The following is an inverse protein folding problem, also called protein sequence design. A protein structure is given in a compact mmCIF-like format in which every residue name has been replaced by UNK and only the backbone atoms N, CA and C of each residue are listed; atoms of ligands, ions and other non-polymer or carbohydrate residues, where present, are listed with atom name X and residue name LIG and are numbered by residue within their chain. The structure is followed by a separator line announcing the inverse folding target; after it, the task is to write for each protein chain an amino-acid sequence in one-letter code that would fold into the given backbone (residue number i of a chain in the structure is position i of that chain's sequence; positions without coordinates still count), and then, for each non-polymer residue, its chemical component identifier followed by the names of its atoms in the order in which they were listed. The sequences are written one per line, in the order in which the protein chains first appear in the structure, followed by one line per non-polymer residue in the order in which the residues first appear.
data_IF_856046746006
#
_entry.id   IF_856046746006
#
_cell.length_a   1.000
_cell.length_b   1.000
_cell.length_c   1.000
_cell.angle_alpha   90.00
_cell.angle_beta   90.00
_cell.angle_gamma   90.00
#
_symmetry.space_group_name_H-M   'P 1'
#
loop_
_entity.id
_entity.type
_entity.pdbx_description
1 polymer ?
#
# COMPACT_ATOMS: atom_id res chain seq x y z
N UNK A 1 4.80 1.81 41.27
CA UNK A 1 3.51 2.53 40.74
C UNK A 1 3.27 2.45 39.00
N UNK A 2 4.52 1.68 38.87
CA UNK A 2 4.55 1.46 37.04
C UNK A 2 4.13 -0.31 36.91
N UNK A 3 4.19 -0.99 37.74
CA UNK A 3 4.13 -2.22 37.39
C UNK A 3 2.72 -2.14 37.59
N UNK A 4 1.66 -1.68 38.26
CA UNK A 4 0.69 -2.13 39.01
C UNK A 4 -0.68 -1.22 37.44
N UNK A 5 0.17 -0.15 37.08
CA UNK A 5 -0.34 0.52 35.67
C UNK A 5 -0.24 -0.40 34.80
N UNK A 6 0.49 -1.12 34.46
CA UNK A 6 0.53 -2.35 33.48
C UNK A 6 -0.36 -3.35 33.79
N UNK A 7 -0.39 -4.01 34.84
CA UNK A 7 -0.73 -4.64 35.18
C UNK A 7 -2.53 -4.50 35.21
N UNK A 8 -3.20 -3.46 35.44
CA UNK A 8 -4.33 -2.77 35.20
C UNK A 8 -4.75 -2.66 34.05
N UNK A 9 -3.90 -2.70 33.25
CA UNK A 9 -3.65 -2.13 31.33
C UNK A 9 -4.26 -3.61 30.36
N UNK A 10 -3.91 -4.55 31.29
CA UNK A 10 -4.00 -6.30 30.90
C UNK A 10 -5.36 -6.97 30.90
N UNK A 11 -5.20 -7.45 30.08
CA UNK A 11 -6.87 -8.76 30.16
C UNK A 11 -6.75 -9.71 31.82
N UNK A 12 -7.50 -9.40 32.28
CA UNK A 12 -7.43 -11.09 33.41
C UNK A 12 -6.30 -12.18 33.30
N UNK A 13 -6.72 -12.33 32.64
CA UNK A 13 -5.57 -13.69 31.82
C UNK A 13 -4.14 -13.37 31.75
N UNK A 14 -3.80 -12.54 31.43
CA UNK A 14 -2.39 -12.01 31.31
C UNK A 14 -1.65 -11.63 32.77
N UNK A 15 -2.68 -10.65 33.34
CA UNK A 15 -2.31 -10.17 34.41
C UNK A 15 -2.12 -11.85 35.21
N UNK A 16 -3.02 -12.59 35.70
CA UNK A 16 -2.56 -13.43 36.50
C UNK A 16 -1.51 -14.65 36.80
N UNK A 17 -1.06 -14.83 34.47
CA UNK A 17 0.17 -14.83 34.37
C UNK A 17 1.66 -14.27 34.68
N UNK A 18 1.69 -12.97 35.07
CA UNK A 18 2.93 -12.70 35.67
C UNK A 18 2.38 -11.43 36.79
N UNK A 19 1.43 -12.19 37.55
CA UNK A 19 1.22 -11.70 38.96
C UNK A 19 2.43 -11.57 39.93
N UNK A 20 3.20 -12.20 40.07
CA UNK A 20 4.88 -12.59 40.88
C UNK A 20 4.98 -11.61 40.21
N UNK A 21 5.45 -10.60 39.12
CA UNK A 21 6.37 -9.96 38.57
C UNK A 21 7.15 -8.91 39.30
N UNK A 22 7.67 -8.59 40.41
CA UNK A 22 8.52 -7.40 41.05
C UNK A 22 8.49 -5.72 40.43
N UNK A 23 9.21 -6.33 39.29
CA UNK A 23 9.59 -4.98 38.78
C UNK A 23 8.95 -4.92 37.65
N UNK A 24 9.13 -3.22 37.21
CA UNK A 24 8.39 -3.30 35.79
C UNK A 24 8.64 -3.58 34.52
N UNK A 25 10.37 -3.42 34.76
CA UNK A 25 11.31 -4.24 33.99
C UNK A 25 10.89 -5.68 33.21
N UNK A 26 11.20 -6.41 34.12
CA UNK A 26 11.07 -7.72 34.26
C UNK A 26 9.93 -8.02 33.73
N UNK A 27 8.68 -7.19 34.15
CA UNK A 27 7.02 -8.02 33.61
C UNK A 27 6.94 -7.39 32.45
N UNK A 28 8.39 -5.91 31.62
CA UNK A 28 7.54 -6.03 29.95
C UNK A 28 8.53 -6.86 29.36
N UNK A 29 9.78 -7.57 30.30
CA UNK A 29 10.32 -8.60 29.45
C UNK A 29 9.73 -10.16 29.14
N UNK A 30 8.98 -10.01 29.97
CA UNK A 30 7.80 -11.43 30.01
C UNK A 30 6.72 -11.07 28.89
N UNK A 31 6.38 -9.87 28.88
CA UNK A 31 5.47 -9.57 27.89
C UNK A 31 5.75 -9.33 26.57
N UNK A 32 6.82 -9.10 26.57
CA UNK A 32 7.63 -9.13 25.42
C UNK A 32 8.03 -10.16 24.81
N UNK A 33 8.76 -11.42 25.25
CA UNK A 33 8.90 -12.43 25.08
C UNK A 33 8.44 -13.25 25.04
N UNK A 34 6.66 -13.50 25.42
CA UNK A 34 5.99 -14.27 25.47
C UNK A 34 4.82 -13.42 24.18
N UNK A 35 4.66 -12.16 24.56
CA UNK A 35 3.77 -11.92 23.33
C UNK A 35 3.98 -11.04 22.18
N UNK A 36 5.13 -10.58 22.22
CA UNK A 36 6.37 -9.82 21.10
C UNK A 36 6.86 -11.44 19.97
N UNK A 37 6.21 -12.47 20.10
CA UNK A 37 6.16 -13.60 19.27
C UNK A 37 6.47 -12.89 17.94
N UNK A 38 7.30 -13.56 17.32
CA UNK A 38 7.61 -12.54 15.88
C UNK A 38 6.45 -12.30 15.00
N UNK A 39 6.56 -11.05 14.63
CA UNK A 39 5.53 -10.78 13.86
C UNK A 39 5.74 -11.26 12.20
N UNK A 40 6.38 -12.49 12.10
CA UNK A 40 6.83 -13.20 11.33
C UNK A 40 5.36 -13.67 10.10
N UNK A 41 4.72 -14.36 10.80
CA UNK A 41 3.59 -14.26 10.70
C UNK A 41 2.53 -13.65 9.46
N UNK A 42 2.55 -12.14 10.60
CA UNK A 42 1.75 -10.96 9.98
C UNK A 42 2.78 -10.32 8.94
N UNK A 43 3.68 -10.20 8.99
CA UNK A 43 4.57 -9.65 7.61
C UNK A 43 4.44 -11.00 6.36
N UNK A 44 4.43 -12.06 6.79
CA UNK A 44 3.86 -12.93 5.53
C UNK A 44 2.86 -13.06 4.98
N UNK A 45 1.51 -12.68 6.06
CA UNK A 45 0.19 -12.65 5.80
C UNK A 45 0.09 -11.27 4.94
N UNK A 46 0.99 -10.01 5.35
CA UNK A 46 0.93 -8.66 4.53
C UNK A 46 1.84 -8.92 3.14
N UNK A 47 2.83 -9.78 3.51
CA UNK A 47 3.19 -9.70 1.85
C UNK A 47 2.80 -10.32 1.21
N UNK A 48 2.15 -11.63 1.15
CA UNK A 48 1.22 -12.58 0.76
C UNK A 48 0.18 -11.20 0.50
N UNK A 49 -0.85 -10.39 0.62
CA UNK A 49 -1.51 -10.23 0.07
C UNK A 49 -1.41 -8.73 -0.85
N UNK A 50 -0.17 -8.08 -0.55
CA UNK A 50 0.38 -7.38 -1.35
C UNK A 50 0.79 -8.05 -2.63
N UNK A 51 1.63 -9.27 -2.65
CA UNK A 51 1.48 -9.75 -3.73
C UNK A 51 0.22 -10.23 -4.96
N UNK A 52 -0.76 -10.71 -4.01
CA UNK A 52 -2.10 -10.78 -4.63
C UNK A 52 -3.04 -9.72 -4.80
N UNK A 53 -2.44 -8.17 -4.19
CA UNK A 53 -3.88 -7.43 -5.14
C UNK A 53 -3.12 -6.56 -6.19
N UNK A 54 -4.37 -6.80 -6.97
CA UNK A 54 -4.80 -6.48 -8.09
C UNK A 54 -5.17 -5.47 -8.39
N UNK A 55 -5.04 -4.15 -9.02
CA UNK A 55 -6.24 -3.16 -9.57
C UNK A 55 -7.93 -3.74 -9.87
N UNK A 56 -8.18 -4.85 -10.59
CA UNK A 56 -9.28 -5.44 -10.91
C UNK A 56 -10.07 -4.42 -12.01
N UNK A 57 -11.67 -4.26 -11.02
CA UNK A 57 -12.29 -3.13 -11.38
C UNK A 57 -12.45 -2.16 -10.57
N UNK A 58 -11.46 -1.74 -9.31
CA UNK A 58 -11.59 -0.47 -8.53
C UNK A 58 -10.77 0.77 -9.41
N UNK A 59 -11.32 1.73 -8.72
CA UNK A 59 -10.81 2.77 -9.37
C UNK A 59 -9.10 2.78 -8.95
N UNK A 60 -8.16 3.38 -9.52
CA UNK A 60 -6.71 4.02 -9.30
C UNK A 60 -6.50 4.30 -7.70
N UNK A 61 -7.17 5.05 -7.40
CA UNK A 61 -7.16 5.29 -6.43
C UNK A 61 -7.70 5.15 -5.22
N UNK A 62 -8.44 4.08 -5.11
CA UNK A 62 -9.64 2.81 -4.17
C UNK A 62 -7.96 1.78 -4.08
N UNK A 63 -7.04 1.69 -5.31
CA UNK A 63 -6.19 0.47 -5.46
C UNK A 63 -4.89 0.90 -4.88
N UNK A 64 -5.10 2.01 -5.04
CA UNK A 64 -3.71 2.44 -4.51
C UNK A 64 -3.81 2.89 -3.13
N UNK A 65 -4.94 3.06 -2.29
CA UNK A 65 -5.20 3.17 -1.29
C UNK A 65 -4.94 1.82 -0.37
N UNK A 66 -5.54 0.86 -0.78
CA UNK A 66 -5.53 -0.50 -0.71
C UNK A 66 -3.50 -0.72 -0.16
N UNK A 67 -2.93 -0.40 -1.39
CA UNK A 67 -1.30 -0.87 -1.45
C UNK A 67 -0.82 -0.34 -0.58
N UNK A 68 -1.14 1.07 -0.65
CA UNK A 68 -0.05 1.87 0.67
C UNK A 68 -0.56 1.58 1.97
N UNK A 69 -1.77 1.02 2.24
CA UNK A 69 -2.48 0.69 3.67
C UNK A 69 -1.12 -0.37 4.25
N UNK A 70 -1.21 -1.31 3.12
CA UNK A 70 -0.50 -2.70 3.25
C UNK A 70 0.58 -2.50 3.10
N UNK A 71 0.97 -1.60 2.87
CA UNK A 71 3.10 -1.21 2.51
C UNK A 71 3.20 -0.26 4.10
N UNK A 72 2.67 0.31 4.46
CA UNK A 72 2.49 1.09 5.64
C UNK A 72 2.53 -0.17 6.67
N UNK A 73 1.46 -0.45 7.10
CA UNK A 73 1.63 -1.69 7.71
C UNK A 73 2.61 -2.65 7.98
N UNK A 74 3.35 -3.21 6.62
CA UNK A 74 4.56 -4.02 6.53
C UNK A 74 5.54 -3.06 7.03
N UNK A 75 5.89 -1.53 6.61
CA UNK A 75 7.01 -1.36 7.36
C UNK A 75 7.29 -0.97 9.03
N UNK A 76 5.92 -1.08 9.74
CA UNK A 76 6.14 -0.89 11.05
C UNK A 76 6.55 -2.24 11.76
N UNK A 77 6.40 -3.35 10.95
CA UNK A 77 6.99 -4.70 11.41
C UNK A 77 8.57 -4.52 10.78
N UNK A 78 8.71 -4.41 9.70
CA UNK A 78 10.41 -4.10 8.68
C UNK A 78 11.19 -3.02 8.77
N UNK A 79 11.16 -2.88 10.62
CA UNK A 79 11.58 -1.44 10.76
C UNK A 79 13.68 -1.36 10.80
N UNK A 80 13.86 -0.67 9.25
CA UNK A 80 15.31 -0.64 8.88
C UNK A 80 16.23 -0.32 9.87
N UNK A 81 17.18 -0.74 10.58
CA UNK A 81 18.08 -0.02 11.76
C UNK A 81 18.45 0.84 10.99
N UNK A 82 19.06 2.18 11.66
CA UNK A 82 19.36 3.58 11.58
C UNK A 82 20.75 2.56 11.34
N UNK A 83 21.46 2.92 9.81
CA UNK A 83 22.31 3.35 9.76
C UNK A 83 23.13 4.59 9.25
N UNK A 84 24.16 5.32 9.88
CA UNK A 84 25.33 6.23 9.37
C UNK A 84 25.85 6.17 8.11
N UNK A 85 26.08 4.98 7.41
CA UNK A 85 26.63 4.20 6.36
C UNK A 85 25.41 4.62 5.18
N UNK A 86 26.14 5.02 3.71
CA UNK A 86 25.41 5.49 3.04
C UNK A 86 24.89 4.61 2.36
N UNK A 87 25.32 3.05 2.41
CA UNK A 87 24.24 2.24 2.11
C UNK A 87 23.08 2.02 2.46
N UNK A 88 22.31 2.52 3.60
CA UNK A 88 21.06 2.21 3.47
C UNK A 88 20.28 3.29 2.77
N UNK A 89 20.71 4.50 2.31
CA UNK A 89 20.27 4.70 0.87
C UNK A 89 19.90 4.03 -0.30
N UNK A 90 21.04 3.07 -0.81
CA UNK A 90 20.34 2.39 -2.06
C UNK A 90 19.53 1.28 -1.60
N UNK A 91 19.45 0.93 -0.35
CA UNK A 91 18.48 -0.20 0.20
C UNK A 91 17.16 0.52 0.24
N UNK A 92 16.65 1.45 0.69
CA UNK A 92 15.50 2.74 0.38
C UNK A 92 15.00 2.65 -0.96
N UNK A 93 16.38 3.73 -1.64
CA UNK A 93 15.97 3.19 -3.04
C UNK A 93 15.24 1.88 -3.62
N UNK A 94 16.29 0.70 -3.85
CA UNK A 94 15.51 -0.14 -4.49
C UNK A 94 13.80 -0.62 -3.31
N UNK A 95 13.84 -0.46 -2.72
CA UNK A 95 12.46 -0.59 -1.61
C UNK A 95 11.45 -0.42 -2.14
N UNK A 96 11.78 1.32 -2.34
CA UNK A 96 10.54 2.40 -3.53
C UNK A 96 10.49 2.09 -4.76
N UNK A 97 11.50 1.31 -5.46
CA UNK A 97 11.62 0.62 -6.91
C UNK A 97 10.44 -0.57 -6.75
N UNK A 98 11.01 -1.66 -5.65
CA UNK A 98 10.15 -2.98 -5.63
C UNK A 98 8.99 -2.17 -5.33
N UNK A 99 8.43 -1.37 -4.68
CA UNK A 99 6.98 -1.01 -4.16
C UNK A 99 6.43 -0.39 -5.77
N UNK A 100 6.69 0.52 -6.44
CA UNK A 100 6.82 1.32 -7.65
C UNK A 100 6.50 -0.11 -8.82
N UNK A 101 7.33 -0.63 -8.94
CA UNK A 101 7.39 -2.07 -9.66
C UNK A 101 5.91 -2.72 -9.64
N UNK A 102 5.62 -2.94 -8.65
CA UNK A 102 4.29 -3.73 -7.94
C UNK A 102 3.36 -3.13 -8.17
N UNK A 103 3.53 -2.08 -8.01
CA UNK A 103 2.24 -1.25 -8.32
C UNK A 103 1.98 -0.96 -10.06
N UNK A 104 2.86 -0.57 -10.55
CA UNK A 104 2.66 -1.13 -12.07
C UNK A 104 2.22 -2.31 -12.63
N UNK A 105 2.99 -3.21 -11.87
CA UNK A 105 2.62 -4.61 -12.68
C UNK A 105 0.94 -4.80 -12.65
N UNK A 106 0.55 -4.60 -11.35
CA UNK A 106 -0.58 -4.79 -11.05
C UNK A 106 -1.95 -4.11 -11.87
N UNK A 107 -1.42 -2.77 -12.50
CA UNK A 107 -2.12 -1.77 -12.56
C UNK A 107 -3.09 -2.91 -14.37
N UNK A 108 -4.54 -2.16 -14.09
CA UNK A 108 -5.04 -2.81 -15.15
C UNK A 108 -4.46 -2.94 -17.15
N UNK A 109 -4.61 -3.27 -17.74
CA UNK A 109 -3.91 -3.43 -19.07
C UNK A 109 -4.31 -2.20 -19.94
N UNK A 110 -5.33 -1.57 -19.60
CA UNK A 110 -5.53 -0.54 -20.00
C UNK A 110 -4.77 0.93 -19.89
N UNK A 111 -3.84 0.33 -18.83
CA UNK A 111 -2.81 1.52 -18.45
C UNK A 111 -1.65 1.15 -19.16
N UNK A 112 -1.09 0.41 -20.01
CA UNK A 112 0.19 -0.46 -20.38
C UNK A 112 0.59 0.46 -20.65
N UNK A 113 0.33 1.67 -21.72
CA UNK A 113 1.28 3.24 -22.91
C UNK A 113 1.54 3.67 -21.39
N UNK A 114 0.87 4.26 -20.63
CA UNK A 114 1.43 5.07 -19.44
C UNK A 114 2.83 3.87 -18.64
N UNK A 115 2.29 2.95 -18.12
CA UNK A 115 3.39 1.47 -17.63
C UNK A 115 4.45 1.76 -18.21
N UNK A 116 4.96 1.79 -19.60
CA UNK A 116 5.74 2.00 -20.63
C UNK A 116 6.87 3.14 -20.60
N UNK A 117 5.63 4.25 -20.18
CA UNK A 117 6.21 5.62 -19.99
C UNK A 117 7.00 5.71 -18.64
N UNK A 118 5.99 5.52 -17.72
CA UNK A 118 6.72 5.51 -16.10
C UNK A 118 8.07 4.67 -16.17
N UNK A 119 8.22 3.74 -16.99
CA UNK A 119 9.56 2.90 -16.50
C UNK A 119 10.80 3.37 -17.45
N UNK A 120 10.59 4.55 -18.35
CA UNK A 120 11.71 4.90 -18.66
C UNK A 120 11.71 6.55 -18.11
N UNK A 121 11.43 6.67 -17.64
CA UNK A 121 11.64 8.32 -16.56
C UNK A 121 12.86 8.24 -16.01
N UNK A 122 13.97 8.93 -15.93
CA UNK A 122 15.47 8.95 -15.24
C UNK A 122 14.67 10.56 -14.69
N UNK A 123 15.65 10.36 -13.31
CA UNK A 123 15.72 9.09 -12.24
C UNK A 123 14.12 8.59 -12.05
N UNK A 124 14.50 7.47 -11.67
CA UNK A 124 13.47 6.75 -11.10
C UNK A 124 12.59 7.60 -10.21
N UNK A 125 11.17 7.83 -10.91
CA UNK A 125 10.33 8.64 -9.76
C UNK A 125 9.61 7.91 -8.38
N UNK A 126 9.38 8.57 -7.57
CA UNK A 126 8.71 8.28 -6.45
C UNK A 126 7.42 7.43 -6.35
N UNK A 127 6.78 6.37 -5.45
CA UNK A 127 5.83 5.39 -5.60
C UNK A 127 4.48 6.63 -5.75
N UNK A 128 4.51 8.02 -4.79
CA UNK A 128 3.61 8.59 -5.21
C UNK A 128 3.62 9.28 -6.58
N UNK A 129 4.30 10.10 -6.86
CA UNK A 129 4.26 10.63 -8.46
C UNK A 129 4.20 9.95 -9.36
N UNK A 130 4.45 8.37 -9.65
CA UNK A 130 3.92 7.40 -10.12
C UNK A 130 2.04 7.26 -10.22
N UNK A 131 1.61 7.44 -9.00
CA UNK A 131 0.08 7.59 -9.28
C UNK A 131 -0.22 8.58 -9.24
N UNK A 132 0.36 10.15 -9.07
CA UNK A 132 -0.11 11.21 -9.54
C UNK A 132 -0.21 11.08 -11.29
N UNK A 133 0.39 10.29 -12.14
CA UNK A 133 0.70 10.28 -13.35
C UNK A 133 -0.29 9.19 -13.73
N UNK A 134 -0.48 8.00 -13.46
CA UNK A 134 -1.74 7.60 -13.84
C UNK A 134 -3.01 7.50 -13.48
N UNK A 135 -3.16 8.29 -12.37
CA UNK A 135 -4.66 9.16 -11.74
C UNK A 135 -5.15 10.24 -13.04
N UNK A 136 -3.89 11.03 -13.64
CA UNK A 136 -4.37 11.95 -14.34
C UNK A 136 -4.26 11.28 -15.71
N UNK A 137 -3.69 10.10 -16.18
CA UNK A 137 -4.01 9.02 -16.98
C UNK A 137 -5.46 8.67 -17.14
N UNK A 138 -5.90 8.00 -16.24
CA UNK A 138 -7.39 8.20 -15.56
C UNK A 138 -7.91 8.73 -15.82
N UNK A 139 -8.14 10.05 -15.46
CA UNK A 139 -8.97 11.07 -15.85
C UNK A 139 -9.12 11.50 -17.46
N UNK A 140 -7.96 11.52 -17.96
CA UNK A 140 -7.77 11.77 -18.94
C UNK A 140 -8.72 10.99 -20.49
N UNK A 141 -8.86 9.42 -20.03
CA UNK A 141 -9.66 8.38 -20.44
C UNK A 141 -11.11 8.66 -19.90
N UNK A 142 -11.41 8.92 -18.81
CA UNK A 142 -12.92 9.14 -18.38
C UNK A 142 -13.31 10.38 -19.85
N UNK A 143 -12.69 11.27 -19.80
CA UNK A 143 -13.11 12.30 -20.68
C UNK A 143 -12.68 12.01 -22.13
N UNK A 144 -11.87 11.38 -22.51
CA UNK A 144 -12.23 10.82 -23.66
C UNK A 144 -13.32 9.65 -23.97
N UNK A 145 -13.69 9.13 -23.06
CA UNK A 145 -14.91 8.04 -23.22
C UNK A 145 -16.16 8.93 -23.48
N UNK A 146 -16.05 10.15 -22.85
CA UNK A 146 -17.46 10.94 -22.04
C UNK A 146 -17.70 11.30 -23.66
N UNK A 147 -16.68 12.02 -23.99
CA UNK A 147 -16.34 12.49 -25.65
C UNK A 147 -17.10 11.33 -26.73
N UNK A 148 -16.65 10.55 -26.63
CA UNK A 148 -16.76 9.65 -27.78
C UNK A 148 -18.34 9.10 -27.82
N UNK A 149 -19.04 8.83 -26.51
CA UNK A 149 -20.29 8.68 -26.53
C UNK A 149 -20.83 9.96 -26.50
N UNK A 150 -20.94 10.91 -26.10
CA UNK A 150 -21.55 12.41 -26.86
C UNK A 150 -21.71 12.52 -28.51
N UNK A 151 -20.44 11.92 -29.00
CA UNK A 151 -20.49 12.22 -30.70
C UNK A 151 -21.22 11.00 -31.25
N UNK A 152 -21.06 9.85 -30.44
CA UNK A 152 -21.95 8.36 -31.13
C UNK A 152 -23.47 8.97 -31.11
N UNK A 153 -23.85 9.23 -29.72
CA UNK A 153 -25.20 9.82 -29.87
C UNK A 153 -25.63 10.95 -30.73
N UNK A 154 -24.96 12.03 -30.97
CA UNK A 154 -25.24 13.04 -32.25
C UNK A 154 -25.02 12.35 -33.63
N UNK A 155 -24.29 11.51 -34.05
CA UNK A 155 -24.41 10.82 -35.05
C UNK A 155 -25.55 10.66 -35.26
N UNK A 156 -26.20 9.50 -34.37
CA UNK A 156 -27.65 8.55 -34.60
C UNK A 156 -28.72 9.47 -33.99
N UNK A 157 -28.92 10.95 -33.43
CA UNK A 157 -29.84 11.94 -33.74
C UNK A 157 -29.73 12.40 -35.54
N UNK A 158 -28.88 12.12 -36.03
CA UNK A 158 -28.35 13.01 -37.49
C UNK A 158 -29.08 12.14 -38.15
N UNK A 159 -29.19 10.62 -38.33
CA UNK A 159 -29.58 9.48 -39.09
C UNK A 159 -30.90 9.38 -38.91
N UNK A 160 -31.68 9.83 -37.64
CA UNK A 160 -32.78 9.56 -37.52
C UNK A 160 -33.93 10.97 -38.30
N UNK A 161 -32.97 11.79 -38.14
CA UNK A 161 -33.65 13.58 -38.77
C UNK A 161 -33.63 12.93 -40.36
N UNK A 162 -32.60 12.46 -40.95
CA UNK A 162 -32.22 12.61 -42.42
C UNK A 162 -33.06 11.34 -43.10
N UNK A 163 -34.31 10.27 -42.60
CA UNK A 163 -34.71 9.65 -43.13
C UNK A 163 -36.51 9.84 -42.98
N UNK A 164 -36.59 10.82 -43.32
CA UNK A 164 -38.14 11.31 -42.65
C UNK A 164 -38.02 12.40 -44.37
#
# INVERSE_FOLDING_TARGET
MVVTWLQNAMSLEIKNSVAYVETAHALWLELEQRFAQNNRPRIYELKQSIHSLTQGDDSVSLYFSKLKSLLDELVNFESIPSCTCGAMKDVLANQQRDWMMKFLMELHDSFTNIKAQVILIKPTPSLSEVYALVQQEEKRKQISNNSNLNNALALASRTHFSNT
#
